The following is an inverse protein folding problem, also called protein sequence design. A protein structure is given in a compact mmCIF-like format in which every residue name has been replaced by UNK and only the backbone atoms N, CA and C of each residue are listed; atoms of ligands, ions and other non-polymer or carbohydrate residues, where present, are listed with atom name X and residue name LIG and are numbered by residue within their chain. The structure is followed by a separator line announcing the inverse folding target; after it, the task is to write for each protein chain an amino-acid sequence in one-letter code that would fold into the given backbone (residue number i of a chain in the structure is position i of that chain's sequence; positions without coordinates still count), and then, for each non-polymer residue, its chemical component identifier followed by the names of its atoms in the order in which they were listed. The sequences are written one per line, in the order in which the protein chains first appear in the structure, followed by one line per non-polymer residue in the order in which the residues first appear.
data_IF_057563371101
#
_entry.id   IF_057563371101
#
_cell.length_a   1.000
_cell.length_b   1.000
_cell.length_c   1.000
_cell.angle_alpha   90.00
_cell.angle_beta   90.00
_cell.angle_gamma   90.00
#
_symmetry.space_group_name_H-M   'P 1'
#
loop_
_entity.id
_entity.type
_entity.pdbx_description
1 polymer ?
#
# COMPACT_ATOMS: atom_id res chain seq x y z
N UNK A 1 21.98 -21.30 -39.97
CA UNK A 1 22.67 -19.92 -40.87
C UNK A 1 23.82 -19.42 -39.70
N UNK A 2 24.44 -19.40 -40.80
CA UNK A 2 26.07 -19.00 -40.46
C UNK A 2 25.51 -16.96 -39.67
N UNK A 3 26.19 -17.32 -37.92
CA UNK A 3 26.50 -16.02 -37.46
C UNK A 3 27.48 -14.86 -38.20
N UNK A 4 27.15 -13.82 -39.38
CA UNK A 4 27.98 -12.77 -39.76
C UNK A 4 28.82 -12.59 -38.72
N UNK A 5 29.84 -12.65 -38.74
CA UNK A 5 30.86 -11.79 -37.53
C UNK A 5 30.32 -10.75 -36.92
N UNK A 6 29.97 -10.48 -35.90
CA UNK A 6 29.61 -9.21 -35.91
C UNK A 6 30.81 -8.73 -35.49
N UNK A 7 31.50 -7.28 -35.58
CA UNK A 7 32.33 -6.69 -35.43
C UNK A 7 32.30 -6.24 -34.19
N UNK A 8 32.79 -6.61 -32.92
CA UNK A 8 32.53 -5.37 -31.67
C UNK A 8 33.87 -4.22 -31.46
N UNK A 9 33.33 -3.29 -31.42
CA UNK A 9 34.24 -2.11 -30.89
C UNK A 9 34.48 -2.54 -29.12
N UNK A 10 35.13 -2.43 -28.26
CA UNK A 10 35.89 -2.35 -27.27
C UNK A 10 35.60 -0.70 -26.94
N UNK A 11 34.81 -0.69 -25.57
CA UNK A 11 35.33 0.32 -24.28
C UNK A 11 36.35 0.35 -23.85
N UNK A 12 36.68 2.00 -23.58
CA UNK A 12 37.84 1.93 -22.63
C UNK A 12 38.22 0.77 -21.76
N UNK A 13 36.84 0.40 -20.92
CA UNK A 13 36.79 0.12 -19.31
C UNK A 13 36.47 -1.59 -19.93
N UNK A 14 36.61 -2.21 -20.99
CA UNK A 14 36.82 -3.87 -21.58
C UNK A 14 35.09 -3.91 -21.92
N UNK A 15 33.90 -3.45 -22.07
CA UNK A 15 33.30 -3.77 -22.90
C UNK A 15 32.73 -3.72 -24.05
N UNK A 16 32.07 -4.55 -25.04
CA UNK A 16 32.17 -4.75 -25.90
C UNK A 16 30.49 -4.16 -26.84
N UNK A 17 30.81 -3.27 -27.92
CA UNK A 17 29.17 -2.89 -28.62
C UNK A 17 29.47 -3.12 -30.17
N UNK A 18 28.58 -3.40 -30.64
CA UNK A 18 28.03 -3.07 -32.10
C UNK A 18 26.48 -2.22 -32.27
N UNK A 19 26.68 -1.18 -33.11
CA UNK A 19 25.49 -1.05 -33.68
C UNK A 19 24.68 -1.85 -34.16
N UNK A 20 23.65 -2.03 -34.12
CA UNK A 20 22.86 -3.13 -35.02
C UNK A 20 22.24 -2.03 -36.06
N UNK A 21 21.46 -1.15 -35.45
CA UNK A 21 20.88 0.17 -36.50
C UNK A 21 21.20 1.37 -36.07
N UNK A 22 21.65 2.27 -36.82
CA UNK A 22 21.61 3.54 -36.99
C UNK A 22 20.87 4.75 -36.76
N UNK A 23 20.05 5.30 -36.04
CA UNK A 23 19.07 5.99 -35.65
C UNK A 23 19.55 7.50 -36.33
N UNK A 24 18.61 8.27 -36.18
CA UNK A 24 18.99 9.51 -36.76
C UNK A 24 18.46 11.16 -35.49
N UNK A 25 17.85 10.51 -34.11
CA UNK A 25 17.80 10.87 -33.65
C UNK A 25 18.78 11.91 -32.81
N UNK A 26 18.22 12.56 -31.70
CA UNK A 26 19.17 13.49 -30.36
C UNK A 26 20.49 12.58 -30.19
N UNK A 27 21.79 13.16 -29.79
CA UNK A 27 22.84 11.78 -29.43
C UNK A 27 22.68 12.27 -28.23
N UNK A 28 22.59 11.07 -27.22
CA UNK A 28 22.69 10.75 -25.81
C UNK A 28 24.26 11.80 -25.39
N UNK A 29 23.83 12.66 -24.10
CA UNK A 29 24.99 12.91 -23.53
C UNK A 29 24.99 12.50 -21.63
N UNK A 30 26.25 13.06 -21.77
CA UNK A 30 26.45 12.56 -19.60
C UNK A 30 25.35 13.91 -19.10
N UNK A 31 24.39 12.75 -18.14
CA UNK A 31 23.54 13.91 -17.75
C UNK A 31 22.35 13.86 -17.81
N UNK A 32 21.73 13.42 -19.15
CA UNK A 32 20.51 13.08 -19.88
C UNK A 32 19.86 11.96 -19.15
N UNK A 33 18.85 11.86 -19.68
CA UNK A 33 17.92 10.58 -18.76
C UNK A 33 17.56 9.97 -20.39
N UNK A 34 17.44 8.75 -20.62
CA UNK A 34 17.38 8.02 -21.60
C UNK A 34 16.47 6.84 -21.01
N UNK A 35 15.08 7.15 -22.24
CA UNK A 35 14.06 5.86 -21.89
C UNK A 35 14.74 4.92 -23.21
N UNK A 36 14.80 3.39 -22.78
CA UNK A 36 14.83 2.40 -23.84
C UNK A 36 14.37 1.22 -23.34
N UNK A 37 14.34 0.03 -24.06
CA UNK A 37 14.16 -1.06 -24.49
C UNK A 37 15.21 -2.00 -24.66
N UNK A 38 15.22 -3.15 -23.61
CA UNK A 38 16.34 -3.63 -23.75
C UNK A 38 16.02 -4.92 -23.22
N UNK A 39 16.61 -5.93 -23.98
CA UNK A 39 16.43 -7.81 -23.54
C UNK A 39 17.90 -7.88 -22.89
N UNK A 40 18.30 -8.93 -22.16
CA UNK A 40 19.35 -9.68 -21.26
C UNK A 40 19.39 -11.22 -21.72
N UNK A 41 20.75 -11.25 -22.43
CA UNK A 41 20.71 -13.12 -22.57
C UNK A 41 21.83 -13.54 -21.70
N UNK A 42 22.43 -14.58 -21.37
CA UNK A 42 23.61 -15.06 -21.43
C UNK A 42 24.35 -15.59 -23.21
N UNK A 43 25.52 -15.80 -22.76
CA UNK A 43 25.98 -16.24 -24.36
C UNK A 43 25.30 -17.99 -24.54
N UNK A 44 24.45 -18.49 -23.94
CA UNK A 44 23.64 -19.45 -24.39
C UNK A 44 22.51 -19.12 -24.81
N UNK A 45 21.89 -17.96 -24.96
CA UNK A 45 20.66 -17.42 -25.58
C UNK A 45 19.31 -17.37 -24.53
N UNK A 46 19.98 -17.91 -23.02
CA UNK A 46 18.66 -17.73 -21.92
C UNK A 46 18.77 -16.31 -21.82
N UNK A 47 17.21 -16.07 -21.36
CA UNK A 47 16.57 -14.67 -20.94
C UNK A 47 16.40 -14.60 -20.10
N UNK A 48 17.31 -13.16 -19.44
CA UNK A 48 17.26 -12.99 -17.95
C UNK A 48 16.43 -11.82 -17.64
N UNK A 49 16.54 -11.18 -18.51
CA UNK A 49 15.33 -10.00 -18.65
C UNK A 49 15.32 -9.18 -19.41
N UNK A 50 14.31 -8.58 -19.59
CA UNK A 50 13.36 -8.14 -20.84
C UNK A 50 12.34 -7.01 -20.48
N UNK A 51 12.50 -5.72 -21.16
CA UNK A 51 11.59 -4.33 -21.05
C UNK A 51 10.11 -4.85 -21.55
N UNK A 52 10.27 -5.46 -22.82
CA UNK A 52 9.15 -5.89 -23.63
C UNK A 52 8.51 -7.13 -22.81
N UNK A 53 8.85 -7.99 -21.80
CA UNK A 53 7.90 -8.54 -21.22
C UNK A 53 7.05 -8.13 -19.70
N UNK A 54 8.08 -7.17 -19.16
CA UNK A 54 7.95 -5.78 -17.93
C UNK A 54 7.05 -5.44 -18.45
N UNK A 55 5.95 -5.37 -20.10
CA UNK A 55 5.38 -4.18 -20.13
C UNK A 55 5.74 -2.65 -20.11
N UNK A 56 7.19 -2.67 -19.78
CA UNK A 56 7.67 -1.05 -19.59
C UNK A 56 8.67 -0.71 -20.18
N UNK A 57 9.20 0.62 -20.79
CA UNK A 57 10.62 0.63 -21.18
C UNK A 57 11.28 1.06 -19.68
N UNK A 58 12.72 0.97 -19.62
CA UNK A 58 13.55 1.34 -18.82
C UNK A 58 13.78 2.52 -18.76
N UNK A 59 14.15 3.19 -17.62
CA UNK A 59 14.58 4.96 -17.59
C UNK A 59 15.85 4.97 -16.98
N UNK A 60 17.03 5.85 -17.27
CA UNK A 60 18.13 5.95 -16.57
C UNK A 60 18.72 7.32 -16.82
N UNK A 61 19.23 7.91 -15.85
CA UNK A 61 20.18 9.30 -16.06
C UNK A 61 21.47 8.61 -16.21
N UNK A 62 21.89 8.81 -17.74
CA UNK A 62 23.78 8.62 -18.17
C UNK A 62 24.49 9.55 -17.03
N UNK A 63 25.28 8.77 -16.24
CA UNK A 63 26.15 8.84 -15.26
C UNK A 63 27.39 8.35 -15.87
N UNK A 64 28.49 8.87 -15.47
CA UNK A 64 29.85 8.39 -15.62
C UNK A 64 29.93 7.25 -15.03
N UNK A 65 30.18 6.04 -16.16
CA UNK A 65 30.54 5.33 -15.47
C UNK A 65 31.69 4.58 -14.45
N UNK A 66 31.21 4.31 -13.56
CA UNK A 66 32.06 3.62 -12.30
C UNK A 66 32.71 2.28 -12.40
N UNK A 67 31.82 1.41 -12.84
CA UNK A 67 32.35 0.02 -13.01
C UNK A 67 33.01 -0.44 -14.03
N UNK A 68 33.85 -1.65 -14.34
CA UNK A 68 34.43 -1.72 -15.42
C UNK A 68 33.44 -2.63 -15.93
N UNK A 69 32.73 -1.82 -17.47
CA UNK A 69 32.57 -2.40 -18.92
C UNK A 69 31.22 -2.41 -18.59
N UNK A 70 30.39 -1.06 -17.82
CA UNK A 70 29.05 -1.25 -17.51
C UNK A 70 28.44 -0.47 -18.41
N UNK A 71 26.67 -0.42 -19.23
CA UNK A 71 26.61 0.06 -20.20
C UNK A 71 26.42 1.75 -20.32
N UNK A 72 26.74 2.19 -18.80
CA UNK A 72 27.07 3.61 -18.97
C UNK A 72 28.26 4.46 -20.12
N UNK A 73 29.25 3.34 -20.30
CA UNK A 73 29.92 3.90 -21.11
C UNK A 73 29.37 3.96 -22.44
N UNK A 74 28.65 2.96 -23.19
CA UNK A 74 27.89 2.51 -24.50
C UNK A 74 26.56 3.59 -24.44
N UNK A 75 26.13 3.88 -23.68
CA UNK A 75 24.88 4.85 -23.59
C UNK A 75 25.61 6.21 -24.28
N UNK A 76 26.61 7.16 -24.11
CA UNK A 76 26.87 8.40 -24.59
C UNK A 76 27.90 8.48 -26.41
N UNK A 77 27.27 6.77 -26.45
CA UNK A 77 27.49 6.63 -27.93
C UNK A 77 26.76 6.44 -28.58
N UNK A 78 25.59 6.31 -28.55
CA UNK A 78 24.38 6.16 -28.47
C UNK A 78 23.05 7.55 -29.13
N UNK A 79 22.11 6.79 -29.98
CA UNK A 79 21.63 8.35 -30.47
C UNK A 79 20.37 8.19 -30.36
N UNK A 80 19.27 8.50 -30.93
CA UNK A 80 17.30 7.92 -29.99
C UNK A 80 17.32 7.42 -31.42
N UNK A 81 16.71 6.19 -31.51
CA UNK A 81 16.44 5.35 -32.41
C UNK A 81 17.71 4.28 -32.72
N UNK A 82 18.67 4.77 -32.00
CA UNK A 82 19.64 3.63 -32.14
C UNK A 82 19.50 1.91 -31.68
N UNK A 83 19.67 1.11 -32.35
CA UNK A 83 19.60 -0.44 -31.20
C UNK A 83 20.94 -0.87 -31.32
N UNK A 84 21.45 -1.27 -30.74
CA UNK A 84 22.68 -1.89 -29.95
C UNK A 84 23.20 -3.39 -29.24
N UNK A 85 23.78 -3.80 -29.53
CA UNK A 85 24.33 -4.85 -29.00
C UNK A 85 25.79 -4.49 -27.96
N UNK A 86 25.34 -5.06 -27.10
CA UNK A 86 26.79 -4.41 -25.52
C UNK A 86 26.34 -6.26 -24.99
N UNK A 87 28.05 -6.22 -25.07
CA UNK A 87 28.30 -7.76 -23.68
C UNK A 87 29.21 -7.17 -22.99
N UNK A 88 28.69 -7.23 -21.67
CA UNK A 88 29.60 -6.86 -20.46
C UNK A 88 30.39 -8.16 -19.96
N UNK A 89 31.56 -8.38 -19.77
CA UNK A 89 32.16 -9.29 -18.98
C UNK A 89 31.46 -9.86 -18.05
N UNK A 90 30.84 -11.27 -17.88
CA UNK A 90 30.88 -11.24 -15.97
C UNK A 90 31.49 -11.45 -15.04
N UNK A 91 32.88 -11.55 -15.98
CA UNK A 91 34.15 -11.54 -14.86
C UNK A 91 34.29 -9.90 -14.04
N UNK A 92 34.08 -8.67 -15.05
CA UNK A 92 33.90 -7.52 -14.24
C UNK A 92 33.02 -7.20 -13.50
N UNK A 93 31.31 -7.92 -13.65
CA UNK A 93 30.64 -7.85 -12.71
C UNK A 93 30.93 -8.70 -10.97
N UNK A 94 31.83 -9.79 -10.94
CA UNK A 94 32.51 -10.22 -9.66
C UNK A 94 33.36 -10.39 -9.14
N UNK A 95 34.27 -9.43 -9.60
CA UNK A 95 35.41 -9.06 -9.02
C UNK A 95 35.05 -8.69 -7.23
N UNK A 96 35.72 -9.32 -6.79
CA UNK A 96 35.91 -9.65 -5.24
C UNK A 96 34.69 -10.04 -5.05
N UNK A 97 33.38 -10.70 -4.77
CA UNK A 97 32.56 -11.47 -4.58
C UNK A 97 32.37 -12.57 -5.95
N UNK A 98 33.28 -13.28 -5.94
CA UNK A 98 33.23 -14.51 -6.75
C UNK A 98 32.22 -15.95 -6.32
N UNK A 99 32.10 -16.01 -5.11
CA UNK A 99 30.85 -16.90 -4.30
C UNK A 99 29.83 -16.91 -4.28
N UNK A 100 29.91 -15.26 -5.29
CA UNK A 100 27.95 -14.99 -5.50
C UNK A 100 28.01 -15.24 -6.84
N UNK A 101 28.72 -15.66 -7.70
CA UNK A 101 28.65 -15.93 -9.24
C UNK A 101 27.72 -17.07 -9.48
N UNK A 102 26.12 -17.17 -10.00
CA UNK A 102 25.72 -18.23 -10.20
C UNK A 102 26.54 -19.18 -11.25
N UNK A 103 25.68 -20.33 -11.26
CA UNK A 103 26.33 -21.39 -12.28
C UNK A 103 26.06 -20.92 -13.82
N UNK A 104 24.92 -20.20 -14.06
CA UNK A 104 24.64 -19.77 -15.31
C UNK A 104 25.71 -18.94 -15.79
N UNK A 105 26.38 -18.42 -15.52
CA UNK A 105 27.20 -17.20 -15.63
C UNK A 105 28.47 -17.64 -15.23
N UNK A 106 29.14 -18.53 -16.56
CA UNK A 106 30.61 -19.14 -15.78
C UNK A 106 31.92 -17.99 -15.97
N UNK A 107 32.94 -18.62 -15.73
CA UNK A 107 34.00 -17.27 -15.96
C UNK A 107 34.18 -17.17 -17.38
N UNK A 108 34.67 -16.26 -17.66
CA UNK A 108 34.90 -16.22 -19.00
C UNK A 108 33.52 -15.40 -20.27
N UNK A 109 32.65 -15.80 -19.71
CA UNK A 109 31.31 -15.13 -20.17
C UNK A 109 30.47 -14.00 -20.17
N UNK A 110 29.45 -13.73 -20.79
CA UNK A 110 29.18 -12.77 -21.38
C UNK A 110 27.46 -12.29 -20.77
N UNK A 111 27.41 -10.87 -20.55
CA UNK A 111 25.59 -10.52 -20.52
C UNK A 111 25.88 -9.95 -21.45
N UNK A 112 24.90 -10.41 -22.63
CA UNK A 112 24.24 -10.08 -23.64
C UNK A 112 23.27 -8.72 -23.81
N UNK A 113 23.06 -7.37 -24.07
CA UNK A 113 22.45 -6.47 -24.09
C UNK A 113 21.99 -6.10 -25.12
N UNK A 114 20.83 -6.23 -25.84
CA UNK A 114 20.36 -5.66 -26.92
C UNK A 114 19.34 -4.24 -26.44
N UNK A 115 19.67 -3.42 -26.56
CA UNK A 115 19.20 -2.02 -26.70
C UNK A 115 18.67 -1.05 -27.53
N UNK A 116 17.76 -0.96 -27.44
CA UNK A 116 16.88 0.38 -28.10
C UNK A 116 16.56 1.30 -27.54
N UNK A 117 17.31 2.67 -27.67
CA UNK A 117 17.07 4.04 -27.16
C UNK A 117 15.74 4.68 -28.07
N UNK A 118 14.85 4.64 -27.36
CA UNK A 118 13.37 5.71 -27.72
C UNK A 118 13.48 6.70 -27.59
N UNK A 119 14.09 7.34 -26.06
CA UNK A 119 13.87 8.49 -26.21
C UNK A 119 15.17 9.14 -25.13
N UNK A 120 15.52 10.48 -25.45
CA UNK A 120 16.48 11.40 -24.77
C UNK A 120 16.12 12.47 -24.29
N UNK A 121 16.22 13.08 -22.77
CA UNK A 121 15.59 14.27 -22.52
C UNK A 121 16.80 14.57 -21.67
N UNK A 122 17.29 16.27 -21.50
CA UNK A 122 17.83 16.38 -20.22
C UNK A 122 17.03 16.31 -18.96
N UNK A 123 17.86 16.16 -18.04
CA UNK A 123 17.12 15.81 -16.26
C UNK A 123 15.93 17.03 -15.84
N UNK A 124 16.03 17.54 -16.21
CA UNK A 124 14.98 18.95 -15.92
C UNK A 124 13.69 18.41 -16.78
N UNK A 125 13.77 18.27 -18.10
CA UNK A 125 12.57 17.87 -18.58
C UNK A 125 12.04 16.48 -18.59
N UNK A 126 12.82 15.57 -18.18
CA UNK A 126 12.69 13.99 -17.55
C UNK A 126 11.84 14.32 -15.97
N UNK A 127 12.74 15.37 -15.18
CA UNK A 127 11.78 15.21 -13.73
C UNK A 127 10.17 16.16 -14.16
N UNK A 128 10.31 17.55 -14.97
CA UNK A 128 8.57 17.69 -15.15
C UNK A 128 7.81 17.23 -16.10
N UNK A 129 8.23 15.91 -16.81
CA UNK A 129 7.32 15.01 -17.24
C UNK A 129 6.92 13.64 -16.03
N UNK A 130 7.81 13.55 -15.40
CA UNK A 130 7.38 12.64 -14.20
C UNK A 130 6.46 13.28 -13.37
N UNK A 131 6.61 14.40 -12.84
CA UNK A 131 6.02 14.95 -12.29
C UNK A 131 4.73 15.77 -12.65
N UNK A 132 4.61 15.95 -14.42
CA UNK A 132 3.20 15.88 -14.37
C UNK A 132 2.37 15.06 -14.22
N UNK A 133 3.12 13.38 -14.49
CA UNK A 133 2.63 12.27 -14.34
C UNK A 133 1.98 11.65 -13.38
N UNK A 134 2.99 12.43 -12.02
CA UNK A 134 2.44 12.04 -10.72
C UNK A 134 0.96 12.82 -10.21
N UNK A 135 1.18 14.16 -11.09
CA UNK A 135 -0.38 15.16 -10.45
C UNK A 135 -1.18 14.45 -11.15
N UNK A 136 -0.90 13.97 -12.40
CA UNK A 136 -2.48 13.40 -13.05
C UNK A 136 -2.72 12.31 -12.29
N UNK A 137 -1.80 11.63 -12.34
CA UNK A 137 -2.34 10.09 -11.45
C UNK A 137 -3.08 10.25 -10.38
N UNK A 138 -2.52 12.03 -9.02
CA UNK A 138 -2.68 11.91 -7.75
C UNK A 138 -4.55 12.76 -8.23
N UNK A 139 -4.28 13.42 -9.24
CA UNK A 139 -5.90 13.87 -9.47
C UNK A 139 -6.97 12.96 -10.11
N UNK A 140 -6.15 11.58 -10.55
CA UNK A 140 -7.45 10.94 -10.91
C UNK A 140 -7.79 9.46 -10.00
N UNK A 141 -7.06 9.86 -9.10
CA UNK A 141 -6.87 8.75 -7.93
C UNK A 141 -8.02 9.61 -6.91
N UNK A 142 -7.97 11.22 -6.46
CA UNK A 142 -8.83 12.18 -6.14
C UNK A 142 -9.98 11.94 -6.38
N UNK A 143 -10.34 12.04 -7.75
CA UNK A 143 -11.60 11.85 -8.81
C UNK A 143 -12.13 10.44 -8.04
N UNK A 144 -11.82 9.35 -7.99
CA UNK A 144 -12.38 7.93 -7.62
C UNK A 144 -12.32 8.11 -6.64
N UNK A 145 -11.50 8.54 -5.73
CA UNK A 145 -11.27 8.79 -4.28
C UNK A 145 -13.04 9.04 -3.83
N UNK A 146 -13.25 10.09 -4.06
CA UNK A 146 -14.37 11.26 -3.59
C UNK A 146 -15.91 10.34 -4.56
N UNK A 147 -16.34 10.07 -5.73
CA UNK A 147 -16.51 8.99 -6.03
C UNK A 147 -16.92 7.76 -5.14
N UNK A 148 -15.86 7.31 -4.66
CA UNK A 148 -16.58 5.96 -3.91
C UNK A 148 -16.76 6.07 -2.53
N UNK A 149 -16.02 7.39 -1.88
CA UNK A 149 -16.84 7.99 -0.53
C UNK A 149 -18.29 8.39 -0.94
N UNK A 150 -18.42 9.23 -1.72
CA UNK A 150 -19.99 9.69 -2.42
C UNK A 150 -20.94 7.81 -2.30
N UNK A 151 -20.51 6.69 -3.07
CA UNK A 151 -20.84 5.72 -2.52
C UNK A 151 -21.45 4.81 -1.29
N UNK A 152 -20.11 5.32 -0.20
CA UNK A 152 -20.21 4.02 0.80
C UNK A 152 -21.76 4.30 1.29
N UNK A 153 -22.19 5.43 1.94
CA UNK A 153 -23.08 5.45 2.49
C UNK A 153 -24.55 5.31 2.08
N UNK A 154 -24.85 5.39 0.35
CA UNK A 154 -25.84 4.54 0.11
C UNK A 154 -25.20 3.16 -0.05
N UNK A 155 -24.25 2.63 -0.37
CA UNK A 155 -24.20 1.45 -0.37
C UNK A 155 -24.13 0.55 0.91
N UNK A 156 -24.00 1.01 1.95
CA UNK A 156 -24.31 0.82 3.67
C UNK A 156 -25.59 0.60 3.67
N UNK A 157 -26.45 1.51 3.62
CA UNK A 157 -27.98 1.84 3.77
C UNK A 157 -28.45 0.43 2.95
N UNK A 158 -28.06 0.51 1.90
CA UNK A 158 -28.82 -0.74 0.67
C UNK A 158 -28.67 -2.17 1.41
N UNK A 159 -27.06 -2.38 1.89
CA UNK A 159 -27.00 -3.65 2.39
C UNK A 159 -27.96 -4.14 4.29
N UNK A 160 -28.34 -2.97 4.60
CA UNK A 160 -28.87 -2.61 5.70
C UNK A 160 -30.41 -2.95 5.28
N UNK A 161 -30.93 -2.62 4.51
CA UNK A 161 -32.67 -2.37 3.95
C UNK A 161 -32.74 -3.74 3.34
N UNK A 162 -31.90 -4.37 2.10
CA UNK A 162 -31.74 -5.76 1.94
C UNK A 162 -31.29 -6.98 2.71
N UNK A 163 -31.09 -6.63 4.18
CA UNK A 163 -31.00 -7.46 4.94
C UNK A 163 -31.33 -7.18 6.18
N UNK A 164 -32.81 -6.56 6.42
CA UNK A 164 -33.56 -6.29 7.19
C UNK A 164 -32.75 -5.91 8.29
N UNK A 165 -31.87 -5.18 8.54
CA UNK A 165 -31.03 -5.02 10.09
C UNK A 165 -31.02 -3.92 10.64
N UNK A 166 -31.20 -3.46 11.63
CA UNK A 166 -31.72 -2.67 12.77
C UNK A 166 -30.31 -2.10 13.67
N UNK A 167 -29.30 -1.51 12.86
CA UNK A 167 -27.83 -1.77 13.81
C UNK A 167 -28.54 -0.15 14.60
N UNK A 168 -27.45 -0.11 15.65
CA UNK A 168 -26.96 0.74 16.75
C UNK A 168 -25.58 0.86 15.58
N UNK A 169 -25.90 2.56 15.76
CA UNK A 169 -24.81 3.35 15.10
C UNK A 169 -23.97 3.99 16.22
N UNK A 170 -22.95 3.95 16.33
CA UNK A 170 -21.71 4.92 17.24
C UNK A 170 -21.44 5.93 16.38
N UNK A 171 -20.62 6.94 17.45
CA UNK A 171 -19.74 8.35 16.77
C UNK A 171 -19.27 8.42 16.12
N UNK A 172 -17.82 6.97 15.52
CA UNK A 172 -17.35 6.87 14.75
C UNK A 172 -17.99 6.26 13.68
N UNK A 173 -18.92 6.13 13.56
CA UNK A 173 -19.81 5.82 12.47
C UNK A 173 -20.15 4.10 11.75
N UNK A 174 -19.84 3.28 12.86
CA UNK A 174 -19.58 2.02 13.06
C UNK A 174 -20.93 1.54 13.25
N UNK A 175 -21.70 0.78 12.75
CA UNK A 175 -22.83 0.23 12.69
C UNK A 175 -22.83 -1.31 13.40
N UNK A 176 -23.52 -1.77 14.36
CA UNK A 176 -23.82 -3.33 14.76
C UNK A 176 -25.15 -3.71 15.22
N UNK A 177 -24.98 -4.68 14.79
CA UNK A 177 -26.30 -5.53 15.51
C UNK A 177 -26.11 -6.60 16.37
N UNK A 178 -26.21 -6.66 17.61
CA UNK A 178 -25.97 -7.98 18.19
C UNK A 178 -27.06 -9.58 18.11
N UNK A 179 -26.83 -10.16 17.26
CA UNK A 179 -28.00 -11.28 16.65
C UNK A 179 -27.79 -11.91 17.68
N UNK A 180 -27.10 -12.58 18.75
CA UNK A 180 -26.80 -13.53 20.31
C UNK A 180 -26.36 -12.70 21.17
N UNK A 181 -27.04 -12.17 21.77
CA UNK A 181 -26.48 -11.37 23.11
C UNK A 181 -26.01 -12.66 24.14
N UNK A 182 -25.46 -12.41 24.76
CA UNK A 182 -24.64 -12.90 25.98
C UNK A 182 -24.44 -12.65 27.47
N UNK A 183 -24.19 -13.29 28.44
CA UNK A 183 -24.06 -12.58 29.53
C UNK A 183 -22.71 -12.21 30.42
N UNK A 184 -21.93 -13.08 29.46
CA UNK A 184 -20.23 -13.29 29.93
C UNK A 184 -19.43 -11.71 30.04
N UNK A 185 -18.44 -12.08 29.98
CA UNK A 185 -17.07 -10.67 30.67
C UNK A 185 -17.20 -9.59 29.66
N UNK A 186 -17.44 -8.07 29.91
CA UNK A 186 -17.43 -7.31 29.24
C UNK A 186 -15.99 -7.00 28.67
N UNK A 187 -15.50 -6.85 27.37
CA UNK A 187 -13.81 -6.35 27.43
C UNK A 187 -13.65 -5.26 27.64
N UNK A 188 -12.41 -5.05 28.13
CA UNK A 188 -11.45 -3.87 28.29
C UNK A 188 -10.69 -3.79 27.15
N UNK A 189 -9.90 -2.46 27.03
CA UNK A 189 -9.02 -2.17 26.11
C UNK A 189 -7.60 -2.70 26.51
N UNK A 190 -7.03 -4.07 26.23
CA UNK A 190 -5.84 -4.21 26.94
C UNK A 190 -5.97 -5.95 26.79
N UNK A 191 -7.55 -6.20 27.26
CA UNK A 191 -7.80 -7.35 27.16
C UNK A 191 -7.04 -8.62 25.97
N UNK A 192 -6.98 -9.79 26.08
CA UNK A 192 -6.62 -10.69 24.38
C UNK A 192 -8.16 -11.12 24.45
N UNK A 193 -8.42 -11.11 22.95
CA UNK A 193 -9.84 -11.72 22.76
C UNK A 193 -9.54 -13.04 21.70
N UNK A 194 -10.43 -13.77 21.85
CA UNK A 194 -10.78 -14.93 21.22
C UNK A 194 -11.95 -14.93 20.27
N UNK A 195 -11.25 -14.53 19.25
CA UNK A 195 -12.90 -13.89 17.92
C UNK A 195 -13.22 -15.34 17.19
N UNK A 196 -13.62 -15.46 16.94
CA UNK A 196 -14.75 -16.38 15.15
C UNK A 196 -14.96 -15.24 14.09
N UNK A 197 -14.69 -15.37 12.99
CA UNK A 197 -15.06 -14.51 12.12
C UNK A 197 -15.71 -15.09 10.56
N UNK A 198 -16.75 -14.09 9.87
CA UNK A 198 -16.45 -13.78 8.47
C UNK A 198 -16.53 -12.92 8.00
N UNK A 199 -15.70 -12.42 7.10
CA UNK A 199 -15.72 -11.24 6.81
C UNK A 199 -16.29 -11.24 5.07
N UNK A 200 -17.30 -10.46 5.09
CA UNK A 200 -17.94 -10.57 3.53
C UNK A 200 -17.51 -8.32 2.62
N UNK A 201 -17.59 -8.32 1.79
CA UNK A 201 -17.61 -7.18 1.27
C UNK A 201 -19.42 -7.08 1.30
N UNK A 202 -19.99 -5.91 0.83
CA UNK A 202 -21.43 -5.78 1.14
C UNK A 202 -21.95 -5.97 0.11
N UNK A 203 -21.50 -6.65 -1.34
CA UNK A 203 -22.20 -7.63 -2.06
C UNK A 203 -22.23 -9.29 -1.36
N UNK A 204 -21.99 -9.42 -0.61
CA UNK A 204 -21.76 -11.00 0.25
C UNK A 204 -20.97 -11.38 -0.20
N UNK A 205 -19.70 -10.98 -0.63
CA UNK A 205 -18.47 -12.15 -1.03
C UNK A 205 -17.74 -12.17 -0.07
N UNK A 206 -17.39 -13.16 0.63
CA UNK A 206 -16.61 -13.63 1.38
C UNK A 206 -15.33 -13.90 1.20
N UNK A 207 -14.79 -12.42 1.70
CA UNK A 207 -12.88 -12.61 1.57
C UNK A 207 -11.69 -12.94 2.72
N UNK A 208 -12.79 -13.48 3.93
CA UNK A 208 -11.49 -14.54 5.07
C UNK A 208 -12.58 -14.57 5.88
N UNK A 209 -11.84 -16.02 6.74
CA UNK A 209 -12.83 -16.18 7.88
C UNK A 209 -12.11 -17.34 8.91
N UNK A 210 -12.27 -17.28 10.20
CA UNK A 210 -11.68 -18.31 10.66
C UNK A 210 -12.97 -19.60 10.55
N UNK A 211 -13.74 -19.83 10.47
CA UNK A 211 -14.32 -21.15 10.63
C UNK A 211 -14.59 -21.79 9.08
N UNK A 212 -13.91 -22.76 8.98
CA UNK A 212 -13.46 -23.76 8.24
C UNK A 212 -14.84 -24.25 7.33
N UNK A 213 -16.01 -24.27 7.96
CA UNK A 213 -17.15 -24.57 7.27
C UNK A 213 -18.00 -23.95 6.51
N UNK A 214 -17.60 -22.65 7.18
CA UNK A 214 -17.54 -21.01 5.95
C UNK A 214 -16.89 -20.71 4.84
N UNK A 215 -15.35 -21.36 5.47
CA UNK A 215 -14.31 -21.16 3.72
C UNK A 215 -14.69 -21.86 2.64
N UNK A 216 -15.24 -23.45 3.23
CA UNK A 216 -15.29 -24.55 2.47
C UNK A 216 -16.95 -24.15 1.64
N UNK A 217 -17.92 -23.84 2.12
CA UNK A 217 -19.32 -23.12 1.56
C UNK A 217 -18.83 -21.79 0.50
N UNK A 218 -17.86 -21.32 0.67
CA UNK A 218 -17.52 -20.09 -0.42
C UNK A 218 -16.78 -20.51 -1.17
N UNK A 219 -16.07 -21.51 -1.14
CA UNK A 219 -14.88 -21.65 -2.22
C UNK A 219 -13.77 -21.24 -1.85
N UNK A 220 -13.63 -20.60 -0.32
CA UNK A 220 -12.17 -20.05 -0.38
C UNK A 220 -11.51 -20.69 0.82
N UNK A 221 -11.75 -22.19 0.55
CA UNK A 221 -10.75 -23.54 1.58
C UNK A 221 -9.33 -23.23 0.83
N UNK A 222 -8.54 -22.99 1.74
CA UNK A 222 -7.04 -22.58 1.33
C UNK A 222 -6.05 -23.98 1.86
N UNK A 223 -5.77 -25.23 1.14
CA UNK A 223 -5.01 -26.49 1.85
C UNK A 223 -3.92 -25.68 2.86
N UNK A 224 -3.84 -26.45 3.54
CA UNK A 224 -2.95 -26.20 4.97
C UNK A 224 -3.06 -24.99 5.70
N UNK A 225 -4.33 -24.12 6.10
CA UNK A 225 -4.85 -23.29 6.21
C UNK A 225 -5.52 -23.67 7.58
N UNK A 226 -5.05 -23.47 8.89
CA UNK A 226 -5.78 -23.93 10.08
C UNK A 226 -6.67 -22.98 10.26
N UNK A 227 -7.94 -23.23 10.60
CA UNK A 227 -9.13 -22.34 10.77
C UNK A 227 -9.44 -22.64 12.27
N UNK A 228 -8.83 -22.02 12.39
CA UNK A 228 -9.50 -21.29 14.37
C UNK A 228 -9.72 -19.88 14.98
N UNK A 229 -10.09 -19.63 15.82
CA UNK A 229 -10.78 -18.16 16.45
C UNK A 229 -9.36 -17.59 16.23
N UNK A 230 -9.08 -15.99 15.67
CA UNK A 230 -8.23 -15.47 16.26
C UNK A 230 -7.68 -14.74 17.48
N UNK A 231 -6.34 -14.59 17.50
CA UNK A 231 -6.44 -14.17 19.24
C UNK A 231 -5.46 -12.80 18.90
N UNK A 232 -5.75 -12.00 19.70
CA UNK A 232 -5.36 -10.24 19.70
C UNK A 232 -5.61 -9.87 21.10
N UNK A 233 -4.93 -8.63 20.97
CA UNK A 233 -4.80 -7.81 22.33
C UNK A 233 -5.69 -6.60 21.42
N UNK A 234 -6.81 -6.47 22.57
CA UNK A 234 -7.70 -5.28 21.15
C UNK A 234 -7.31 -4.04 22.15
N UNK A 235 -7.89 -2.65 21.45
CA UNK A 235 -7.24 -1.55 21.43
C UNK A 235 -5.90 -1.09 21.25
N UNK A 236 -5.09 -2.12 21.05
CA UNK A 236 -3.74 -2.15 20.41
C UNK A 236 -3.41 -1.93 19.05
N UNK A 237 -4.66 -1.51 18.56
CA UNK A 237 -4.22 -2.04 16.78
C UNK A 237 -3.75 -3.13 15.73
N UNK A 238 -4.28 -3.75 16.50
CA UNK A 238 -3.30 -5.33 15.64
C UNK A 238 -4.60 -5.56 14.97
N UNK A 239 -5.69 -5.21 14.89
CA UNK A 239 -7.15 -5.40 13.78
C UNK A 239 -7.35 -3.95 13.23
N UNK A 240 -8.32 -4.03 12.51
CA UNK A 240 -8.81 -3.05 11.73
C UNK A 240 -9.82 -1.93 13.39
N UNK A 241 -9.57 -0.92 12.77
CA UNK A 241 -10.46 -0.01 14.05
C UNK A 241 -12.12 -0.11 14.75
N UNK A 242 -12.35 -0.82 13.07
CA UNK A 242 -13.96 -1.05 13.89
C UNK A 242 -13.98 -2.73 14.22
N UNK A 243 -13.06 -3.24 14.70
CA UNK A 243 -12.81 -4.42 15.56
C UNK A 243 -12.28 -3.91 16.59
N UNK A 244 -11.72 -2.89 17.01
CA UNK A 244 -11.43 -2.67 17.85
C UNK A 244 -11.99 -1.92 18.89
N UNK A 245 -13.19 -1.30 18.19
CA UNK A 245 -14.51 -0.17 18.68
C UNK A 245 -15.45 -1.41 18.80
N UNK A 246 -15.62 -2.12 18.22
CA UNK A 246 -17.09 -3.26 17.81
C UNK A 246 -17.03 -4.24 19.23
N UNK A 247 -15.78 -4.99 19.01
CA UNK A 247 -15.55 -6.13 20.01
C UNK A 247 -15.72 -5.68 21.29
N UNK A 248 -15.18 -4.28 22.03
CA UNK A 248 -15.14 -3.80 23.04
C UNK A 248 -16.83 -3.69 23.58
N UNK A 249 -17.58 -2.99 22.74
CA UNK A 249 -19.24 -3.40 22.69
C UNK A 249 -19.80 -4.67 22.92
N UNK A 250 -19.62 -5.54 22.95
CA UNK A 250 -20.00 -6.87 23.24
C UNK A 250 -19.07 -7.63 24.23
N UNK A 251 -20.22 -8.97 24.73
CA UNK A 251 -20.20 -9.13 25.58
C UNK A 251 -19.00 -11.11 25.31
N UNK A 252 -18.77 -11.34 26.31
CA UNK A 252 -18.12 -13.28 26.21
C UNK A 252 -19.41 -13.57 25.64
N UNK A 253 -19.30 -14.68 24.62
CA UNK A 253 -19.90 -15.33 24.25
C UNK A 253 -21.25 -14.89 23.01
N UNK A 254 -21.18 -13.48 23.27
CA UNK A 254 -21.97 -12.91 21.92
C UNK A 254 -21.26 -13.31 20.52
N UNK A 255 -22.59 -13.07 19.77
CA UNK A 255 -22.48 -12.93 18.22
C UNK A 255 -22.98 -11.45 18.12
N UNK A 256 -22.38 -10.97 17.42
CA UNK A 256 -22.73 -9.89 15.98
C UNK A 256 -22.33 -9.17 14.75
N UNK A 257 -22.92 -8.97 14.27
CA UNK A 257 -22.91 -8.31 12.26
C UNK A 257 -22.39 -6.92 13.05
N UNK A 258 -20.72 -6.76 12.26
CA UNK A 258 -20.41 -5.43 12.70
C UNK A 258 -20.85 -4.56 10.95
N UNK A 259 -21.02 -3.66 10.85
CA UNK A 259 -21.01 -2.89 9.55
C UNK A 259 -20.02 -1.59 9.39
N UNK A 260 -19.05 -1.76 8.96
CA UNK A 260 -17.44 -1.03 9.33
C UNK A 260 -18.03 -0.15 8.18
N UNK A 261 -17.67 0.96 7.69
CA UNK A 261 -17.32 2.23 7.40
C UNK A 261 -16.01 2.08 6.84
N UNK A 262 -15.27 2.26 5.62
CA UNK A 262 -13.71 1.82 5.13
C UNK A 262 -12.82 2.63 5.95
N UNK A 263 -13.01 4.24 6.31
CA UNK A 263 -12.56 4.68 7.14
C UNK A 263 -11.90 4.36 8.90
N UNK A 264 -12.66 2.97 8.73
CA UNK A 264 -12.63 2.46 10.37
C UNK A 264 -12.17 0.81 9.92
N UNK A 265 -12.07 0.63 8.50
CA UNK A 265 -11.06 -0.67 8.20
C UNK A 265 -10.03 -0.81 7.29
N UNK A 266 -9.97 -0.70 5.88
CA UNK A 266 -8.89 -0.82 5.29
C UNK A 266 -8.41 0.67 4.14
N UNK A 267 -9.48 1.74 4.41
CA UNK A 267 -9.18 3.03 4.00
C UNK A 267 -9.65 3.16 2.22
N UNK A 268 -8.60 4.35 1.73
CA UNK A 268 -7.46 4.46 0.74
C UNK A 268 -7.08 3.37 0.03
N UNK A 269 -6.30 3.01 0.91
CA UNK A 269 -5.61 1.57 0.35
C UNK A 269 -6.05 0.32 -0.57
N UNK A 270 -7.13 0.49 0.64
CA UNK A 270 -8.20 -1.38 0.49
C UNK A 270 -7.27 -2.52 1.23
N UNK A 271 -8.09 -3.58 0.66
CA UNK A 271 -6.77 -5.00 1.52
C UNK A 271 -7.25 -5.83 -0.18
N UNK A 272 -6.04 -5.94 -0.33
CA UNK A 272 -5.64 -7.33 -1.59
C UNK A 272 -6.46 -6.57 -2.70
N UNK A 273 -7.05 -8.25 -3.54
CA UNK A 273 -7.64 -8.01 -4.76
C UNK A 273 -9.44 -7.67 -5.07
N UNK A 274 -9.58 -8.34 -3.30
CA UNK A 274 -11.08 -8.23 -3.18
C UNK A 274 -11.98 -7.26 -2.23
N UNK A 275 -11.21 -6.44 -1.98
CA UNK A 275 -11.23 -5.47 -0.97
C UNK A 275 -10.46 -4.02 -1.76
N UNK A 276 -11.49 -3.22 -2.42
CA UNK A 276 -11.09 -2.33 -3.47
C UNK A 276 -10.91 -1.13 -2.10
N UNK A 277 -10.58 0.25 -2.47
CA UNK A 277 -10.13 1.49 -1.51
C UNK A 277 -11.43 1.75 -1.45
N UNK A 278 -11.97 2.41 -0.17
CA UNK A 278 -13.03 3.09 0.10
C UNK A 278 -14.21 2.06 0.09
N UNK A 279 -13.72 0.40 0.32
CA UNK A 279 -14.86 -0.08 0.71
C UNK A 279 -15.16 -0.13 1.91
N UNK A 280 -16.58 0.08 2.35
CA UNK A 280 -17.04 -0.70 3.46
C UNK A 280 -17.35 -2.31 3.48
N UNK A 281 -17.55 -2.59 4.70
CA UNK A 281 -17.44 -4.33 5.45
C UNK A 281 -17.86 -4.73 5.79
N UNK A 282 -18.59 -5.86 5.62
CA UNK A 282 -19.30 -7.06 7.30
C UNK A 282 -19.00 -7.75 7.87
N UNK A 283 -18.85 -7.74 8.98
CA UNK A 283 -18.22 -8.63 9.53
C UNK A 283 -19.02 -9.53 10.59
N UNK A 284 -19.24 -10.69 10.50
CA UNK A 284 -20.37 -11.40 11.88
C UNK A 284 -19.17 -12.36 12.27
N UNK A 285 -19.32 -11.58 13.69
CA UNK A 285 -17.93 -11.90 14.59
C UNK A 285 -18.81 -12.53 16.05
N UNK A 286 -18.09 -14.08 16.63
CA UNK A 286 -18.64 -13.77 17.54
C UNK A 286 -16.91 -13.97 19.06
N UNK A 287 -17.34 -13.34 19.69
CA UNK A 287 -16.59 -13.15 20.90
C UNK A 287 -16.51 -14.51 21.71
N UNK A 288 -15.75 -15.51 21.63
CA UNK A 288 -15.52 -16.94 22.03
C UNK A 288 -14.96 -16.85 23.51
N UNK A 289 -14.10 -15.91 24.07
CA UNK A 289 -13.17 -15.93 25.02
C UNK A 289 -13.00 -13.90 25.16
N UNK A 290 -12.55 -13.61 26.28
CA UNK A 290 -12.15 -12.30 26.88
C UNK A 290 -11.10 -13.08 27.87
N UNK A 291 -9.83 -12.88 27.64
CA UNK A 291 -8.52 -13.10 28.36
C UNK A 291 -8.23 -11.95 29.25
N UNK A 292 -8.28 -11.93 30.56
CA UNK A 292 -8.27 -10.22 30.95
C UNK A 292 -6.88 -9.85 30.97
N UNK A 293 -6.17 -9.02 30.44
CA UNK A 293 -5.06 -8.33 30.82
C UNK A 293 -4.48 -7.37 31.81
N UNK A 294 -3.43 -7.42 31.87
CA UNK A 294 -3.07 -6.59 32.75
C UNK A 294 -3.16 -4.90 32.96
N UNK A 295 -4.18 -4.32 33.42
CA UNK A 295 -4.53 -3.29 33.26
C UNK A 295 -3.98 -2.61 34.41
N UNK A 296 -3.35 -1.55 34.31
CA UNK A 296 -3.01 -0.29 35.21
C UNK A 296 -4.00 0.48 35.48
N UNK A 297 -4.46 0.63 37.08
CA UNK A 297 -5.41 1.35 37.30
C UNK A 297 -5.69 2.75 36.37
N UNK A 298 -6.56 2.99 36.08
CA UNK A 298 -6.93 3.97 35.17
C UNK A 298 -6.33 5.34 36.87
N UNK A 299 -5.37 6.27 36.62
CA UNK A 299 -5.82 7.67 37.18
C UNK A 299 -6.82 8.01 36.97
N UNK A 300 -7.42 8.34 38.62
CA UNK A 300 -8.81 8.69 38.84
C UNK A 300 -9.25 10.44 37.93
N UNK A 301 -10.33 10.44 37.05
CA UNK A 301 -10.11 11.74 36.53
C UNK A 301 -10.14 12.19 37.75
N UNK A 302 -9.74 13.65 37.25
CA UNK A 302 -9.99 14.51 38.57
C UNK A 302 -11.23 15.34 38.82
N UNK A 303 -11.77 14.57 39.42
CA UNK A 303 -13.23 15.06 39.74
C UNK A 303 -13.60 16.63 39.24
N UNK A 304 -14.32 16.97 37.92
CA UNK A 304 -14.40 18.05 37.86
C UNK A 304 -14.96 18.70 38.61
N UNK A 305 -14.26 20.08 39.48
CA UNK A 305 -14.76 21.15 40.30
C UNK A 305 -15.99 22.07 39.53
N UNK A 306 -16.79 21.17 40.56
CA UNK A 306 -18.16 22.37 40.32
C UNK A 306 -17.69 23.63 40.54
N UNK A 307 -18.44 24.59 39.94
CA UNK A 307 -18.28 25.78 39.32
C UNK A 307 -18.93 26.26 40.25
N UNK A 308 -17.66 27.23 41.31
CA UNK A 308 -18.30 28.07 42.22
C UNK A 308 -19.32 28.75 42.30
N UNK A 309 -20.30 28.93 42.78
CA UNK A 309 -22.13 29.85 42.42
C UNK A 309 -21.33 30.87 43.08
N UNK A 310 -20.95 31.97 42.45
CA UNK A 310 -20.88 33.45 42.21
C UNK A 310 -22.44 33.79 43.42
N UNK A 311 -21.92 34.21 44.61
CA UNK A 311 -23.27 35.30 45.46
C UNK A 311 -22.77 36.49 44.61
N UNK A 312 -23.96 37.12 44.58
CA UNK A 312 -24.40 38.36 43.72
C UNK A 312 -23.86 39.05 45.09
N UNK A 313 -23.47 40.22 43.70
CA UNK A 313 -22.85 41.33 44.65
C UNK A 313 -23.76 42.39 45.29
N UNK A 314 -24.20 43.31 46.12
CA UNK A 314 -24.86 43.86 47.06
C UNK A 314 -24.74 45.35 46.50
N UNK A 315 -25.73 46.01 45.29
CA UNK A 315 -25.77 47.31 45.14
C UNK A 315 -25.30 48.18 46.34
N UNK A 316 -24.41 48.98 45.60
CA UNK A 316 -24.28 50.15 46.28
C UNK A 316 -25.41 51.20 45.98
N UNK A 317 -25.55 52.34 46.91
CA UNK A 317 -26.41 53.35 46.61
C UNK A 317 -25.57 54.29 46.17
N UNK A 318 -26.12 55.06 45.16
CA UNK A 318 -25.09 56.30 44.78
C UNK A 318 -25.94 57.27 45.52
N UNK A 319 -25.55 58.11 46.58
CA UNK A 319 -26.55 59.45 46.87
C UNK A 319 -26.20 60.65 46.15
N UNK A 320 -27.23 60.94 46.02
CA UNK A 320 -26.87 62.79 44.68
C UNK A 320 -26.71 63.32 45.45
N UNK A 321 -25.91 64.42 44.97
CA UNK A 321 -25.71 65.56 45.96
C UNK A 321 -26.02 66.34 44.95
N UNK A 322 -27.01 67.13 45.45
CA UNK A 322 -27.52 68.33 44.64
C UNK A 322 -26.37 69.45 44.98
N UNK A 323 -26.07 70.29 44.03
CA UNK A 323 -25.14 71.64 44.11
C UNK A 323 -26.10 72.70 43.64
N UNK A 324 -26.36 73.02 44.50
CA UNK A 324 -26.99 74.98 44.27
C UNK A 324 -25.86 75.99 44.10
N UNK A 325 -26.22 76.64 42.60
CA UNK A 325 -25.86 77.78 42.45
C UNK A 325 -26.14 79.04 43.16
N UNK A 326 -24.75 79.92 43.78
CA UNK A 326 -24.84 81.21 43.95
C UNK A 326 -23.27 81.72 42.64
#
# INVERSE_FOLDING_TARGET
MAFAQTNFTKTPKGGQYTILKQGNGAKVKQGDVITFQFTQKTDKDSLLGSSYQMGKPAMVQVQPSKNVADLMEVFPLLSVNDSALVRVPTDSIFVGHEESRPPFLPKGSYLNFTIKVDKVQNLEEAMAERNAAAEKARAEQAVVATKMRGLEIPTINKYIADNKLTPVTTASGLKYVIVRPATGPKPLAGDTLVVNYAGRTMEGKLFDTSIESVAKASGLNQPGRNYEPIKFVVGNSEVIRGWDEGLLLMNEGSKATLIIPSALAYGERGGGEEIKPYSPLVFDVELVKVIKGVHKPAKPALAAKKPASKKPAAKKAVVKKKVTRK
#
